data_IF_030311119258
#
_entry.id   IF_030311119258
#
_cell.length_a   1.000
_cell.length_b   1.000
_cell.length_c   1.000
_cell.angle_alpha   90.00
_cell.angle_beta   90.00
_cell.angle_gamma   90.00
#
_symmetry.space_group_name_H-M   'P 1'
#
loop_
_entity.id
_entity.type
_entity.pdbx_description
1 polymer ?
#
# COMPACT_ATOMS: atom_id res chain seq x y z
N UNK A 1 18.07 3.23 -30.06
CA UNK A 1 16.82 3.83 -29.50
C UNK A 1 16.13 3.36 -29.06
N UNK A 2 16.03 3.90 -27.55
CA UNK A 2 15.07 3.14 -26.64
C UNK A 2 13.79 4.31 -26.57
N UNK A 3 12.88 2.75 -26.78
CA UNK A 3 11.62 3.39 -27.34
C UNK A 3 10.94 3.65 -25.97
N UNK A 4 10.73 5.01 -25.29
CA UNK A 4 9.74 5.54 -23.84
C UNK A 4 8.93 4.97 -24.25
N UNK A 5 8.17 4.21 -23.70
CA UNK A 5 7.11 3.74 -23.32
C UNK A 5 6.19 4.50 -22.52
N UNK A 6 5.12 5.47 -22.80
CA UNK A 6 4.47 6.17 -22.30
C UNK A 6 3.23 5.66 -21.98
N UNK A 7 3.11 5.48 -20.36
CA UNK A 7 1.99 5.36 -19.70
C UNK A 7 1.16 6.32 -19.86
N UNK A 8 -0.21 5.17 -20.77
CA UNK A 8 -1.61 5.66 -20.85
C UNK A 8 -2.71 5.46 -19.65
N UNK A 9 -3.26 6.19 -19.42
CA UNK A 9 -4.36 5.28 -18.36
C UNK A 9 -5.49 5.23 -19.54
N UNK A 10 -5.64 5.19 -20.28
CA UNK A 10 -6.48 4.72 -21.15
C UNK A 10 -6.27 3.27 -21.53
N UNK A 11 -5.01 3.02 -21.47
CA UNK A 11 -4.52 1.41 -22.12
C UNK A 11 -5.16 0.29 -20.76
N UNK A 12 -5.54 1.05 -19.26
CA UNK A 12 -5.80 0.43 -18.34
C UNK A 12 -7.63 0.43 -18.43
N UNK A 13 -8.46 0.59 -19.30
CA UNK A 13 -9.43 0.81 -19.55
C UNK A 13 -9.93 -0.18 -20.68
N UNK A 14 -9.04 -0.94 -21.43
CA UNK A 14 -9.00 -1.45 -23.23
C UNK A 14 -8.46 -3.09 -22.95
N UNK A 15 -8.57 -3.39 -21.98
CA UNK A 15 -8.75 -4.81 -22.18
C UNK A 15 -9.15 -5.48 -20.83
N UNK A 16 -10.54 -5.29 -20.42
CA UNK A 16 -11.10 -5.66 -19.19
C UNK A 16 -12.10 -6.89 -19.16
N UNK A 17 -12.11 -7.58 -20.17
CA UNK A 17 -12.54 -9.05 -20.14
C UNK A 17 -11.02 -9.87 -20.16
N UNK A 18 -11.51 -10.49 -18.61
CA UNK A 18 -9.62 -11.26 -19.02
C UNK A 18 -10.37 -13.02 -19.48
N UNK A 19 -9.60 -13.41 -20.45
CA UNK A 19 -9.81 -14.42 -21.27
C UNK A 19 -10.26 -15.49 -20.37
N UNK A 20 -10.50 -16.86 -20.46
CA UNK A 20 -11.35 -17.79 -19.75
C UNK A 20 -9.47 -18.59 -19.90
N UNK A 21 -8.32 -18.10 -20.44
CA UNK A 21 -7.20 -18.87 -20.59
C UNK A 21 -6.45 -18.31 -19.53
N UNK A 22 -6.18 -16.78 -19.19
CA UNK A 22 -5.83 -16.34 -18.13
C UNK A 22 -5.99 -16.65 -16.76
N UNK A 23 -6.45 -17.34 -16.70
CA UNK A 23 -6.71 -18.14 -15.28
C UNK A 23 -5.03 -18.92 -14.54
N UNK A 24 -4.18 -18.03 -13.88
CA UNK A 24 -2.82 -18.36 -13.21
C UNK A 24 -3.07 -19.49 -12.95
N UNK A 25 -2.88 -20.99 -13.64
CA UNK A 25 -2.38 -21.67 -12.69
C UNK A 25 -1.80 -21.66 -11.49
N UNK A 26 -2.90 -22.41 -10.45
CA UNK A 26 -2.96 -22.31 -9.13
C UNK A 26 -1.77 -23.33 -8.55
N UNK A 27 -0.95 -22.58 -8.88
CA UNK A 27 0.48 -23.16 -7.72
C UNK A 27 -0.18 -24.13 -6.12
N UNK A 28 -0.64 -25.02 -6.29
CA UNK A 28 -1.26 -25.65 -4.54
C UNK A 28 0.63 -25.08 -3.73
N UNK A 29 -0.10 -24.90 -2.39
CA UNK A 29 0.99 -24.40 -1.89
C UNK A 29 1.34 -22.35 -1.36
N UNK A 30 0.33 -21.91 -2.44
CA UNK A 30 0.96 -20.68 -2.96
C UNK A 30 -0.14 -20.20 -2.96
N UNK A 31 -0.65 -19.18 -1.37
CA UNK A 31 -2.06 -18.67 -1.36
C UNK A 31 -1.72 -17.18 -2.17
N UNK A 32 -2.39 -17.10 -3.54
CA UNK A 32 -2.19 -15.99 -4.20
C UNK A 32 -2.88 -14.47 -3.43
N UNK A 33 -2.72 -13.30 -3.69
CA UNK A 33 -3.33 -12.08 -2.79
C UNK A 33 -4.63 -11.99 -3.32
N UNK A 34 -5.73 -11.92 -3.27
CA UNK A 34 -6.90 -11.87 -4.00
C UNK A 34 -7.48 -10.44 -4.03
N UNK A 35 -6.39 -9.63 -4.64
CA UNK A 35 -6.77 -8.42 -5.32
C UNK A 35 -7.99 -8.89 -7.20
N UNK A 36 -8.59 -8.27 -6.71
CA UNK A 36 -9.86 -7.73 -7.74
C UNK A 36 -9.04 -8.11 -8.97
N UNK A 37 -9.75 -8.87 -9.59
CA UNK A 37 -8.85 -9.37 -11.05
C UNK A 37 -8.13 -8.45 -11.86
N UNK A 38 -8.27 -6.86 -11.96
CA UNK A 38 -8.10 -5.92 -11.91
C UNK A 38 -6.46 -5.20 -11.68
N UNK A 39 -6.36 -5.71 -10.08
CA UNK A 39 -5.50 -4.69 -9.28
C UNK A 39 -4.99 -5.84 -8.70
N UNK A 40 -3.47 -5.25 -9.55
CA UNK A 40 -2.29 -5.94 -8.37
C UNK A 40 -1.79 -5.49 -7.66
N UNK A 41 -0.76 -5.75 -6.59
CA UNK A 41 -0.83 -4.98 -5.38
C UNK A 41 0.78 -3.94 -6.09
N UNK A 42 1.54 -4.33 -7.10
CA UNK A 42 2.03 -3.24 -7.44
C UNK A 42 2.02 -2.30 -8.19
N UNK A 43 0.10 -2.50 -8.86
CA UNK A 43 -0.51 -1.13 -9.27
C UNK A 43 -1.06 -0.04 -8.26
N UNK A 44 -1.73 -1.11 -7.23
CA UNK A 44 -1.84 -0.29 -6.11
C UNK A 44 -1.20 0.57 -5.29
N UNK A 45 -0.19 -0.04 -5.15
CA UNK A 45 1.54 0.83 -4.42
C UNK A 45 1.64 1.87 -5.53
N UNK A 46 1.49 2.01 -6.83
CA UNK A 46 2.29 2.82 -7.76
C UNK A 46 0.71 3.71 -7.89
N UNK A 47 -0.38 3.88 -7.55
CA UNK A 47 -1.25 4.80 -7.27
C UNK A 47 -1.49 5.31 -6.18
N UNK A 48 -1.21 4.98 -5.08
CA UNK A 48 -0.89 5.12 -3.46
C UNK A 48 0.47 6.04 -3.67
N UNK A 49 1.20 6.12 -4.55
CA UNK A 49 2.54 7.13 -4.52
C UNK A 49 2.28 8.47 -5.24
N UNK A 50 1.47 8.16 -6.72
CA UNK A 50 1.22 8.45 -7.17
C UNK A 50 0.39 9.78 -6.96
N UNK A 51 -0.94 9.32 -5.70
CA UNK A 51 -1.51 10.19 -4.92
C UNK A 51 -1.30 11.26 -4.19
N UNK A 52 -1.44 12.58 -4.41
CA UNK A 52 -1.07 13.12 -3.39
C UNK A 52 -2.17 13.27 -1.88
N UNK A 53 -3.30 12.81 -2.09
CA UNK A 53 -4.06 13.18 -1.46
C UNK A 53 -4.00 11.81 -0.38
N UNK A 54 -3.54 10.30 -0.73
CA UNK A 54 -3.30 9.77 -0.29
C UNK A 54 -2.17 9.61 0.43
N UNK A 55 -0.79 9.82 -0.25
CA UNK A 55 0.11 10.36 0.49
C UNK A 55 0.19 11.09 1.75
N UNK A 56 -0.96 11.81 1.59
CA UNK A 56 -0.81 12.90 3.05
C UNK A 56 -1.30 12.49 3.82
N UNK A 57 -2.72 11.23 3.55
CA UNK A 57 -3.72 11.08 4.56
C UNK A 57 -2.66 9.96 5.20
N UNK A 58 -1.81 8.80 4.42
CA UNK A 58 -1.03 7.79 4.78
C UNK A 58 0.04 8.49 5.96
N UNK A 59 1.20 9.75 6.13
CA UNK A 59 1.57 10.13 6.52
C UNK A 59 1.40 10.59 7.83
N UNK A 60 -0.17 11.32 7.77
CA UNK A 60 -0.17 12.02 8.50
C UNK A 60 -0.81 11.00 10.05
N UNK A 61 -1.73 9.41 9.37
CA UNK A 61 -1.62 8.80 10.22
C UNK A 61 -0.80 8.06 10.98
N UNK A 62 0.51 7.94 9.85
CA UNK A 62 1.50 7.25 10.53
C UNK A 62 2.59 8.18 11.43
N UNK A 63 2.20 9.66 11.18
CA UNK A 63 2.98 10.69 12.20
C UNK A 63 1.99 10.86 13.52
N UNK A 64 0.82 10.64 13.52
CA UNK A 64 0.10 10.75 14.90
C UNK A 64 0.22 9.52 15.77
N UNK A 65 0.12 8.02 14.98
CA UNK A 65 0.74 6.98 15.53
C UNK A 65 1.97 6.80 16.31
N UNK A 66 2.72 7.52 15.54
CA UNK A 66 4.96 7.59 16.43
C UNK A 66 4.45 8.22 16.89
N UNK A 67 4.11 9.63 16.97
CA UNK A 67 4.71 10.95 17.60
C UNK A 67 5.05 10.84 18.94
N UNK A 68 3.98 9.76 19.87
CA UNK A 68 4.71 9.32 21.41
C UNK A 68 5.56 8.47 21.19
N UNK A 69 6.43 7.94 20.44
CA UNK A 69 7.12 6.80 20.43
C UNK A 69 6.41 5.57 20.64
N UNK A 70 7.30 4.58 21.46
CA UNK A 70 6.64 3.25 21.91
C UNK A 70 7.27 3.42 23.60
N UNK A 71 6.39 2.37 24.29
CA UNK A 71 6.75 2.64 25.93
C UNK A 71 6.86 1.02 26.22
N UNK A 72 7.82 0.94 26.64
CA UNK A 72 8.27 -0.73 27.13
C UNK A 72 7.33 -1.22 28.60
N UNK A 73 6.65 -2.04 28.77
CA UNK A 73 5.82 -2.96 29.61
C UNK A 73 5.91 -3.74 29.76
N UNK A 74 6.17 -4.72 30.94
CA UNK A 74 5.95 -5.70 31.33
C UNK A 74 4.81 -6.77 31.16
N UNK A 75 4.35 -7.53 30.22
CA UNK A 75 3.75 -8.59 29.64
C UNK A 75 2.87 -9.03 30.92
N UNK A 76 3.35 -9.19 32.44
CA UNK A 76 2.81 -9.64 33.21
C UNK A 76 3.38 -9.65 34.34
N UNK A 77 2.95 -9.20 35.66
CA UNK A 77 3.54 -8.93 36.93
C UNK A 77 3.88 -10.55 37.14
N UNK A 78 3.18 -11.47 36.85
CA UNK A 78 3.22 -12.82 37.75
C UNK A 78 2.77 -14.11 36.70
N UNK A 79 2.98 -15.13 36.49
CA UNK A 79 3.03 -16.16 35.41
C UNK A 79 2.85 -17.64 36.07
N UNK A 80 2.15 -18.29 36.15
CA UNK A 80 1.60 -19.37 36.76
C UNK A 80 2.73 -20.48 36.02
N UNK A 81 3.25 -21.12 36.81
CA UNK A 81 4.93 -22.06 35.84
C UNK A 81 3.66 -23.58 35.46
N UNK A 82 2.49 -23.40 35.93
CA UNK A 82 1.79 -25.07 35.49
C UNK A 82 0.77 -24.81 34.80
N UNK A 83 0.17 -23.73 35.02
CA UNK A 83 -1.21 -23.80 33.87
C UNK A 83 -0.35 -22.39 32.90
N UNK A 84 0.70 -21.81 32.92
CA UNK A 84 0.86 -20.42 31.93
C UNK A 84 -0.15 -19.54 32.02
N UNK A 85 -1.02 -19.12 33.01
CA UNK A 85 -1.95 -17.98 33.28
C UNK A 85 -0.86 -16.88 33.69
N UNK A 86 -1.77 -15.84 33.09
CA UNK A 86 -0.48 -14.35 33.38
C UNK A 86 -1.55 -13.37 34.34
N UNK A 87 -1.14 -13.11 35.26
CA UNK A 87 -1.43 -12.18 35.89
C UNK A 87 -0.85 -10.75 35.96
N UNK A 88 -2.16 -9.60 35.85
CA UNK A 88 -1.87 -8.53 35.94
C UNK A 88 -1.50 -7.57 37.02
N UNK A 89 -1.93 -8.25 38.17
CA UNK A 89 -1.34 -7.81 39.43
C UNK A 89 -0.83 -9.43 40.42
N UNK A 90 -0.11 -8.24 41.43
CA UNK A 90 0.61 -9.18 41.97
C UNK A 90 -0.11 -10.14 42.82
N UNK A 91 -0.41 -11.84 43.10
CA UNK A 91 -1.03 -12.90 43.11
C UNK A 91 0.13 -13.62 44.28
N UNK A 92 -0.49 -14.21 44.89
CA UNK A 92 0.20 -14.91 45.78
C UNK A 92 0.10 -16.27 45.63
N UNK A 93 -1.24 -16.47 44.54
CA UNK A 93 -1.39 -18.24 44.21
C UNK A 93 -2.70 -18.17 42.68
N UNK A 94 -2.14 -18.69 41.79
CA UNK A 94 -2.83 -18.98 40.58
C UNK A 94 -4.18 -18.81 40.82
N UNK A 95 -5.18 -17.28 39.94
CA UNK A 95 -6.59 -17.90 40.32
C UNK A 95 -7.03 -18.72 39.46
N UNK A 96 -6.47 -19.79 38.20
CA UNK A 96 -6.82 -20.36 37.59
C UNK A 96 -7.04 -21.85 38.65
N UNK A 97 -5.82 -22.12 38.91
CA UNK A 97 -5.02 -23.64 39.34
C UNK A 97 -4.54 -23.33 40.53
N UNK A 98 -4.90 -22.78 41.26
CA UNK A 98 -4.49 -22.03 42.93
C UNK A 98 -3.27 -22.66 42.91
N UNK A 99 -2.30 -22.78 41.68
CA UNK A 99 -0.72 -23.40 42.32
C UNK A 99 0.01 -21.79 42.92
N UNK A 100 1.02 -21.68 43.53
CA UNK A 100 1.97 -21.64 44.23
C UNK A 100 3.11 -20.88 43.46
N UNK A 101 3.04 -21.88 42.61
CA UNK A 101 4.48 -21.43 41.58
C UNK A 101 4.68 -20.23 40.40
N UNK A 102 4.40 -19.24 40.78
CA UNK A 102 4.31 -18.32 39.92
C UNK A 102 5.92 -17.54 39.75
N UNK A 103 6.13 -17.29 38.44
CA UNK A 103 7.44 -16.51 38.06
C UNK A 103 7.04 -15.09 37.92
N UNK A 104 8.00 -14.27 38.14
CA UNK A 104 8.20 -13.22 37.61
C UNK A 104 8.94 -12.87 35.99
N UNK A 105 8.47 -11.28 34.93
CA UNK A 105 9.48 -11.44 34.35
C UNK A 105 10.37 -11.06 34.37
N UNK A 106 11.55 -12.35 33.48
CA UNK A 106 12.91 -12.12 33.62
C UNK A 106 13.55 -10.47 33.05
N UNK A 107 13.97 -9.48 34.07
CA UNK A 107 14.81 -8.59 33.70
C UNK A 107 15.66 -8.53 33.08
N UNK A 108 16.63 -9.28 32.85
CA UNK A 108 17.54 -9.33 32.02
C UNK A 108 17.37 -9.87 30.45
N UNK A 109 15.77 -10.38 30.56
CA UNK A 109 15.36 -10.74 29.07
C UNK A 109 14.82 -9.04 28.25
N UNK A 110 14.20 -8.67 29.35
CA UNK A 110 13.34 -7.10 29.12
C UNK A 110 15.15 -6.15 28.59
N UNK A 111 16.25 -5.85 29.80
CA UNK A 111 17.27 -5.27 29.01
C UNK A 111 17.95 -5.75 27.99
N UNK A 112 17.74 -7.06 27.84
CA UNK A 112 18.27 -7.96 26.06
C UNK A 112 17.50 -6.83 25.36
N UNK A 113 16.01 -6.45 25.20
CA UNK A 113 14.96 -7.07 24.06
C UNK A 113 15.00 -5.08 24.40
N UNK A 114 15.38 -4.40 25.42
CA UNK A 114 15.18 -2.86 25.11
C UNK A 114 16.90 -2.57 24.28
N UNK A 115 17.63 -3.40 24.72
CA UNK A 115 19.06 -2.67 24.22
C UNK A 115 19.66 -3.13 22.45
N UNK A 116 18.35 -3.89 22.48
CA UNK A 116 18.49 -4.26 20.73
C UNK A 116 17.76 -3.78 19.88
N UNK A 117 16.27 -3.02 20.57
CA UNK A 117 15.36 -2.30 19.62
C UNK A 117 15.46 -1.30 19.92
N UNK A 118 16.49 -0.59 20.78
CA UNK A 118 16.90 0.65 20.89
C UNK A 118 17.94 1.07 20.11
N UNK A 119 19.06 0.17 19.34
CA UNK A 119 19.90 0.61 18.57
C UNK A 119 19.65 0.08 17.16
N UNK A 120 20.36 -0.26 16.00
CA UNK A 120 20.12 -0.91 14.61
C UNK A 120 19.84 -1.89 14.53
N UNK A 121 18.53 -2.13 14.63
CA UNK A 121 17.30 -3.68 14.32
C UNK A 121 18.25 -4.47 13.12
N UNK A 122 18.76 -3.65 12.14
CA UNK A 122 19.01 -4.66 11.00
C UNK A 122 20.61 -3.90 9.61
N UNK A 123 20.90 -4.68 9.44
CA UNK A 123 22.07 -4.19 7.83
C UNK A 123 22.13 -2.51 7.23
N UNK A 124 20.88 -2.35 7.09
CA UNK A 124 20.47 -1.12 6.50
C UNK A 124 20.40 0.11 7.83
N UNK A 125 21.01 -0.51 8.82
CA UNK A 125 20.93 0.49 10.04
C UNK A 125 19.49 1.41 10.61
N UNK A 126 18.37 1.05 10.71
CA UNK A 126 16.85 1.62 10.42
C UNK A 126 17.07 1.22 12.09
N UNK A 127 16.60 2.35 12.74
CA UNK A 127 15.89 1.88 13.98
C UNK A 127 14.09 0.97 14.05
N UNK A 128 14.27 0.14 15.47
CA UNK A 128 12.94 -0.57 15.39
C UNK A 128 11.36 0.36 14.88
N UNK A 129 11.61 1.69 15.61
CA UNK A 129 10.44 2.73 15.05
C UNK A 129 10.22 3.03 13.64
N UNK A 130 11.57 3.11 12.80
CA UNK A 130 11.51 2.74 11.32
C UNK A 130 10.93 1.97 10.65
N UNK A 131 11.14 0.82 11.10
CA UNK A 131 10.44 -0.68 10.58
C UNK A 131 8.92 -0.45 10.77
N UNK A 132 8.71 -0.13 12.08
CA UNK A 132 7.12 -0.02 12.40
C UNK A 132 6.17 1.11 11.27
N UNK A 133 7.46 2.04 10.90
CA UNK A 133 6.54 3.21 10.05
C UNK A 133 6.35 2.80 8.48
N UNK A 134 7.48 1.66 8.45
CA UNK A 134 7.19 1.37 7.08
C UNK A 134 5.86 0.32 6.90
N UNK A 135 5.97 -0.83 8.35
CA UNK A 135 5.05 -1.57 8.56
C UNK A 135 3.15 -0.76 8.43
N UNK A 136 3.52 0.28 9.02
CA UNK A 136 2.11 1.01 8.84
C UNK A 136 2.04 1.89 7.70
N UNK A 137 2.74 2.23 6.87
CA UNK A 137 2.43 2.90 5.17
C UNK A 137 1.99 1.63 4.51
N UNK A 138 2.63 0.04 4.69
CA UNK A 138 1.78 -1.14 3.76
C UNK A 138 0.34 -1.08 4.42
N UNK A 139 0.05 -1.39 5.98
CA UNK A 139 -0.97 -1.37 6.13
C UNK A 139 -1.95 -0.19 5.86
N UNK A 140 -2.32 0.75 5.97
CA UNK A 140 -2.24 1.70 5.22
C UNK A 140 -2.72 1.83 3.69
N UNK A 141 -1.92 0.99 2.68
CA UNK A 141 -1.88 0.72 1.80
C UNK A 141 -2.59 -0.42 0.91
N UNK A 142 -2.19 -1.85 1.53
CA UNK A 142 -2.41 -3.11 0.89
C UNK A 142 -3.11 -3.79 2.31
N UNK A 143 -3.37 -3.07 3.15
CA UNK A 143 -4.02 -3.65 4.44
C UNK A 143 -2.90 -5.31 4.75
N UNK A 144 -2.07 -5.73 4.27
CA UNK A 144 -0.99 -6.48 4.64
C UNK A 144 0.56 -5.90 4.55
N UNK A 145 1.36 -6.50 6.04
CA UNK A 145 2.46 -6.09 6.42
C UNK A 145 3.23 -7.09 7.15
N UNK A 146 4.24 -7.31 6.73
CA UNK A 146 5.07 -8.18 7.01
C UNK A 146 6.33 -8.11 8.03
N UNK A 147 6.53 -8.20 9.17
CA UNK A 147 7.60 -8.17 9.83
C UNK A 147 8.55 -10.04 9.81
N UNK A 148 9.72 -9.40 9.44
CA UNK A 148 10.43 -10.23 8.84
C UNK A 148 11.77 -10.42 10.06
N UNK A 149 11.72 -11.73 10.76
CA UNK A 149 12.67 -11.73 11.65
C UNK A 149 14.09 -12.84 11.43
N UNK A 150 15.12 -12.39 11.09
CA UNK A 150 16.10 -12.85 10.76
C UNK A 150 17.07 -13.76 12.17
N UNK A 151 16.76 -15.19 12.34
CA UNK A 151 17.29 -15.63 13.65
C UNK A 151 18.26 -16.49 13.03
N UNK A 152 18.59 -16.78 14.45
CA UNK A 152 20.13 -17.73 14.47
C UNK A 152 19.44 -19.11 15.28
N UNK A 153 19.27 -19.92 14.96
CA UNK A 153 18.62 -21.30 15.80
C UNK A 153 20.01 -22.27 16.06
N UNK A 154 19.63 -22.70 17.31
CA UNK A 154 20.47 -23.66 18.12
C UNK A 154 19.84 -24.53 17.81
N UNK A 155 20.18 -26.11 17.42
CA UNK A 155 19.47 -27.21 17.46
C UNK A 155 20.10 -27.67 18.93
N UNK A 156 19.43 -28.56 19.28
CA UNK A 156 19.78 -30.25 19.75
C UNK A 156 20.35 -31.26 19.32
N UNK A 157 20.69 -32.25 20.33
CA UNK A 157 21.44 -33.23 19.43
C UNK A 157 20.15 -34.36 18.58
N UNK A 158 19.14 -33.87 18.58
CA UNK A 158 17.83 -34.39 17.90
C UNK A 158 17.27 -33.88 16.73
N UNK A 159 18.05 -32.90 16.09
CA UNK A 159 17.83 -31.91 15.24
C UNK A 159 16.97 -30.96 15.49
N UNK A 160 15.98 -30.89 16.88
CA UNK A 160 14.65 -30.07 17.18
C UNK A 160 15.51 -28.45 17.74
N UNK A 161 14.56 -27.23 17.17
CA UNK A 161 15.07 -26.36 17.84
C UNK A 161 14.85 -26.14 19.54
N UNK A 162 15.88 -25.82 19.87
CA UNK A 162 16.39 -25.73 21.45
C UNK A 162 16.22 -24.30 21.35
N UNK A 163 16.53 -23.43 21.32
CA UNK A 163 16.85 -22.00 21.36
C UNK A 163 16.75 -21.21 20.25
N UNK A 164 16.81 -20.17 19.92
CA UNK A 164 17.12 -18.69 19.04
C UNK A 164 17.04 -17.75 19.65
N UNK A 165 18.12 -16.97 18.40
CA UNK A 165 17.85 -15.65 18.92
C UNK A 165 17.70 -14.77 17.89
N UNK A 166 17.28 -13.51 17.74
CA UNK A 166 16.74 -13.22 16.56
C UNK A 166 18.13 -12.04 16.84
N UNK A 167 18.51 -11.62 15.24
CA UNK A 167 19.68 -10.98 14.81
C UNK A 167 19.29 -9.82 14.02
N UNK A 168 18.26 -9.43 12.77
CA UNK A 168 17.72 -8.65 12.74
C UNK A 168 16.37 -8.69 12.27
N UNK A 169 16.12 -7.32 12.10
CA UNK A 169 14.18 -7.44 12.03
C UNK A 169 14.44 -6.27 10.98
N UNK A 170 13.34 -6.53 9.50
CA UNK A 170 13.17 -5.58 8.69
C UNK A 170 11.70 -5.69 8.24
N UNK A 171 11.36 -5.12 7.62
CA UNK A 171 9.81 -4.44 6.63
C UNK A 171 9.92 -6.07 5.63
N UNK A 172 8.95 -7.03 5.06
CA UNK A 172 8.83 -7.71 4.05
C UNK A 172 8.14 -6.78 3.27
N UNK A 173 8.42 -6.99 1.88
CA UNK A 173 7.68 -6.11 0.73
C UNK A 173 6.30 -7.27 0.65
N UNK A 174 5.35 -6.26 1.21
CA UNK A 174 3.69 -6.95 0.35
C UNK A 174 4.13 -7.28 -0.56
N UNK A 175 4.32 -7.08 -1.58
CA UNK A 175 4.31 -7.43 -3.56
C UNK A 175 5.34 -8.80 -3.53
N UNK A 176 6.22 -8.87 -2.35
CA UNK A 176 6.83 -10.10 -2.87
C UNK A 176 6.54 -11.25 -1.77
N UNK A 177 5.85 -10.78 -0.89
CA UNK A 177 5.83 -12.63 0.64
C UNK A 177 4.26 -12.19 0.01
N UNK A 178 3.94 -13.86 0.05
CA UNK A 178 3.18 -14.80 -0.02
C UNK A 178 2.63 -15.84 1.29
N UNK A 179 1.50 -15.89 1.46
CA UNK A 179 1.22 -16.85 3.04
C UNK A 179 1.46 -18.09 1.81
N UNK A 180 2.09 -19.20 2.59
CA UNK A 180 1.92 -21.00 2.11
C UNK A 180 1.43 -21.77 2.65
N UNK A 181 0.06 -21.92 1.68
CA UNK A 181 -0.87 -22.59 2.65
C UNK A 181 -1.75 -24.02 2.16
N UNK A 182 -2.22 -24.98 2.71
CA UNK A 182 -3.02 -26.05 1.80
C UNK A 182 -4.31 -25.68 0.94
N UNK A 183 -4.62 -26.35 0.09
CA UNK A 183 -6.08 -26.16 -0.33
C UNK A 183 -7.11 -25.67 0.46
N UNK A 184 -7.09 -25.68 1.81
CA UNK A 184 -8.08 -25.28 2.80
C UNK A 184 -7.78 -23.66 3.91
N UNK A 185 -6.56 -23.19 3.00
CA UNK A 185 -5.90 -22.42 3.87
C UNK A 185 -5.18 -22.47 4.82
N UNK A 186 -4.64 -23.35 5.17
CA UNK A 186 -4.32 -23.93 6.17
C UNK A 186 -2.48 -23.80 6.40
N UNK A 187 -1.52 -23.06 6.85
CA UNK A 187 -0.02 -22.68 6.95
C UNK A 187 0.57 -24.08 7.76
N UNK A 188 1.43 -24.06 7.77
CA UNK A 188 2.70 -25.18 8.06
C UNK A 188 2.10 -26.89 7.86
N UNK A 189 0.92 -26.99 6.89
CA UNK A 189 0.89 -28.23 6.70
C UNK A 189 1.32 -28.95 5.23
N UNK A 190 1.38 -28.26 4.36
CA UNK A 190 1.80 -28.68 3.58
C UNK A 190 3.20 -27.97 2.76
N UNK A 191 4.30 -28.68 2.49
CA UNK A 191 5.43 -28.18 2.34
C UNK A 191 6.54 -27.68 3.17
N UNK A 192 8.05 -28.34 3.29
CA UNK A 192 8.79 -28.25 4.50
C UNK A 192 9.82 -28.07 3.98
N UNK A 193 11.19 -27.26 4.36
CA UNK A 193 12.25 -26.50 4.02
C UNK A 193 13.67 -26.98 5.62
N UNK A 194 14.19 -26.74 4.47
CA UNK A 194 15.85 -26.54 5.90
C UNK A 194 15.86 -25.63 6.29
N UNK A 195 16.50 -25.24 7.41
CA UNK A 195 17.13 -24.06 7.86
C UNK A 195 17.93 -23.49 6.79
N UNK A 196 19.17 -24.67 6.33
CA UNK A 196 20.25 -23.91 5.47
C UNK A 196 20.00 -24.08 4.25
N UNK A 197 19.01 -24.46 3.71
CA UNK A 197 18.56 -24.64 2.67
C UNK A 197 16.86 -23.91 2.18
N UNK A 198 17.16 -22.69 2.30
CA UNK A 198 15.95 -22.04 2.44
C UNK A 198 15.29 -21.77 0.91
N UNK A 199 15.69 -21.70 -0.20
CA UNK A 199 15.26 -22.12 -1.50
C UNK A 199 14.97 -23.48 -2.11
N UNK A 200 14.58 -24.44 -1.20
CA UNK A 200 14.33 -25.78 -1.64
C UNK A 200 12.57 -26.06 -0.21
N UNK A 201 12.00 -26.39 -1.16
CA UNK A 201 10.87 -26.67 -0.29
C UNK A 201 10.44 -28.39 -0.71
N UNK A 202 10.09 -29.05 -0.08
CA UNK A 202 9.77 -30.37 -0.31
C UNK A 202 8.24 -30.57 -0.15
N UNK A 203 6.96 -31.26 -0.78
CA UNK A 203 5.90 -31.33 -0.31
C UNK A 203 5.46 -32.45 0.91
N UNK A 204 6.39 -33.20 0.88
CA UNK A 204 6.22 -34.79 1.58
C UNK A 204 7.10 -34.12 2.60
N UNK A 205 6.79 -34.84 3.96
CA UNK A 205 7.08 -34.88 5.49
C UNK A 205 8.06 -35.71 5.37
N UNK A 206 9.53 -35.49 5.50
CA UNK A 206 10.73 -36.15 5.21
C UNK A 206 11.29 -35.53 6.41
N UNK A 207 12.02 -36.05 7.17
CA UNK A 207 12.84 -36.23 9.08
C UNK A 207 13.82 -35.39 8.42
N UNK A 208 14.75 -35.41 7.38
CA UNK A 208 15.96 -35.06 7.05
C UNK A 208 16.17 -34.57 5.76
N UNK A 209 16.99 -33.27 5.57
CA UNK A 209 16.90 -32.69 4.00
C UNK A 209 17.73 -33.59 3.44
N UNK A 210 17.60 -34.12 2.25
CA UNK A 210 18.45 -34.66 1.21
C UNK A 210 19.86 -34.13 0.95
N UNK A 211 20.11 -32.96 1.12
CA UNK A 211 21.14 -32.41 0.37
C UNK A 211 22.31 -32.10 1.84
N UNK A 212 21.93 -31.70 3.48
CA UNK A 212 22.44 -31.40 4.62
C UNK A 212 22.12 -31.93 5.64
N UNK A 213 21.19 -33.12 5.24
CA UNK A 213 20.74 -33.87 6.40
C UNK A 213 20.48 -33.43 7.72
N UNK A 214 19.79 -31.87 7.38
CA UNK A 214 19.54 -31.05 8.93
C UNK A 214 17.83 -31.39 8.84
N UNK A 215 17.29 -31.51 9.76
CA UNK A 215 15.65 -31.49 10.54
C UNK A 215 14.99 -30.66 9.42
N UNK A 216 13.65 -30.89 8.80
CA UNK A 216 13.19 -30.23 7.71
C UNK A 216 11.81 -29.30 8.78
N UNK A 217 11.49 -28.29 8.73
CA UNK A 217 10.50 -27.10 9.39
C UNK A 217 9.31 -27.01 8.41
N UNK A 218 8.36 -27.12 8.76
CA UNK A 218 6.79 -26.42 7.62
C UNK A 218 7.14 -25.34 7.39
N UNK A 219 6.60 -24.87 6.32
CA UNK A 219 6.77 -23.46 5.54
C UNK A 219 5.47 -23.24 5.72
N UNK A 220 5.82 -21.60 6.62
CA UNK A 220 4.40 -20.53 6.66
C UNK A 220 4.09 -19.34 5.55
N UNK A 221 5.16 -18.83 5.10
CA UNK A 221 5.60 -18.21 4.22
C UNK A 221 6.93 -18.44 3.29
N UNK A 222 6.03 -17.57 1.52
CA UNK A 222 7.54 -17.52 0.96
C UNK A 222 7.56 -16.05 0.55
N UNK A 223 8.64 -15.45 0.60
CA UNK A 223 9.50 -14.71 -0.51
C UNK A 223 9.83 -14.65 -2.09
N UNK A 224 9.05 -14.22 -2.68
CA UNK A 224 9.26 -14.48 -4.28
C UNK A 224 9.95 -12.84 -4.55
N UNK A 225 11.20 -13.17 -5.28
CA UNK A 225 11.91 -11.69 -5.61
C UNK A 225 12.23 -12.24 -7.41
N UNK A 226 12.11 -11.56 -8.12
CA UNK A 226 13.01 -12.26 -9.45
C UNK A 226 12.80 -13.81 -9.69
N UNK A 227 11.77 -14.50 -9.67
CA UNK A 227 12.05 -15.58 -9.75
C UNK A 227 12.67 -16.69 -8.92
N UNK A 228 13.29 -16.06 -7.59
CA UNK A 228 13.74 -16.73 -6.57
C UNK A 228 12.74 -16.78 -5.21
N UNK A 229 12.66 -17.95 -4.55
CA UNK A 229 11.75 -18.28 -3.70
C UNK A 229 12.42 -18.73 -2.36
N UNK A 230 12.22 -17.97 -1.45
CA UNK A 230 12.67 -17.91 0.05
C UNK A 230 11.74 -18.40 1.05
N UNK A 231 11.37 -19.26 1.04
CA UNK A 231 10.99 -20.13 2.12
C UNK A 231 11.12 -19.81 4.20
N UNK A 232 9.80 -19.27 4.45
CA UNK A 232 10.09 -19.09 6.19
C UNK A 232 9.29 -20.27 7.25
N UNK A 233 9.98 -20.65 8.48
CA UNK A 233 8.90 -21.32 8.70
C UNK A 233 8.10 -20.46 9.77
N UNK A 234 7.50 -20.71 10.83
CA UNK A 234 6.38 -20.68 12.22
C UNK A 234 7.46 -19.41 12.74
N UNK A 235 6.60 -18.50 13.05
CA UNK A 235 7.69 -17.58 14.15
C UNK A 235 8.54 -16.83 13.27
N UNK A 236 9.14 -16.80 11.91
CA UNK A 236 10.05 -15.91 11.09
C UNK A 236 9.74 -14.64 10.67
N UNK A 237 8.40 -14.44 10.40
CA UNK A 237 7.43 -13.91 9.93
C UNK A 237 6.00 -13.28 10.89
N UNK A 238 6.12 -12.60 11.19
CA UNK A 238 4.51 -11.66 11.60
C UNK A 238 4.13 -10.96 10.53
N UNK A 239 2.40 -11.33 9.97
CA UNK A 239 1.33 -10.94 9.00
C UNK A 239 0.76 -10.10 9.98
N UNK A 240 0.61 -8.84 9.60
CA UNK A 240 -0.23 -7.87 10.20
C UNK A 240 -1.34 -7.32 8.65
N UNK A 241 -2.24 -7.58 9.29
CA UNK A 241 -3.40 -6.85 8.31
C UNK A 241 -4.86 -6.58 9.54
N UNK A 242 -5.55 -5.56 9.04
CA UNK A 242 -6.53 -4.24 9.78
C UNK A 242 -8.08 -5.21 9.67
N UNK A 243 -8.24 -5.74 8.27
CA UNK A 243 -9.28 -5.97 7.49
C UNK A 243 -9.23 -7.52 6.84
N UNK A 244 -9.45 -8.25 7.19
CA UNK A 244 -9.40 -9.58 6.23
C UNK A 244 -10.52 -10.35 6.27
N UNK A 245 -11.53 -10.49 5.45
CA UNK A 245 -12.59 -10.81 5.29
C UNK A 245 -12.38 -12.75 4.86
N UNK A 246 -11.06 -12.87 4.24
CA UNK A 246 -10.48 -14.01 3.59
C UNK A 246 -9.94 -14.67 4.69
N UNK A 247 -9.72 -14.05 6.28
CA UNK A 247 -8.51 -14.67 6.87
C UNK A 247 -7.38 -15.39 6.48
N UNK A 248 -6.95 -14.66 5.15
CA UNK A 248 -5.71 -14.85 4.93
C UNK A 248 -5.17 -13.65 4.55
N UNK A 249 -5.35 -12.66 3.96
CA UNK A 249 -4.96 -11.16 3.49
C UNK A 249 -6.10 -10.26 3.82
N UNK A 250 -5.33 -9.07 3.66
CA UNK A 250 -6.05 -8.05 3.88
C UNK A 250 -6.79 -7.41 2.76
N UNK A 251 -7.62 -6.33 3.08
CA UNK A 251 -8.31 -5.82 1.87
C UNK A 251 -7.91 -4.26 1.71
N UNK A 252 -7.33 -4.27 0.23
CA UNK A 252 -6.90 -2.76 0.47
C UNK A 252 -7.60 -1.81 0.31
N UNK A 253 -7.54 -0.55 1.35
CA UNK A 253 -8.13 0.56 1.34
C UNK A 253 -8.20 1.48 -0.04
N UNK A 254 -6.96 1.44 -0.76
CA UNK A 254 -7.34 1.65 -2.14
C UNK A 254 -7.95 1.32 -2.99
N UNK A 255 -8.71 -0.01 -2.74
CA UNK A 255 -9.31 -0.58 -3.55
C UNK A 255 -10.58 -0.02 -3.33
N UNK A 256 -11.60 -0.23 -2.45
CA UNK A 256 -12.83 1.10 -1.97
C UNK A 256 -12.46 2.52 -2.51
N UNK A 257 -11.62 2.90 -2.48
CA UNK A 257 -11.05 4.32 -2.53
C UNK A 257 -10.36 4.72 -4.41
N UNK A 258 -10.55 3.56 -5.06
CA UNK A 258 -10.16 3.53 -6.50
C UNK A 258 -10.95 4.09 -7.62
N UNK A 259 -12.00 4.57 -7.73
CA UNK A 259 -12.73 5.39 -8.49
C UNK A 259 -12.56 7.04 -8.09
N UNK A 260 -12.56 7.03 -6.51
CA UNK A 260 -12.52 8.20 -6.27
C UNK A 260 -10.93 8.92 -6.40
N UNK A 261 -9.87 7.88 -6.10
CA UNK A 261 -8.17 8.30 -6.45
C UNK A 261 -8.01 8.57 -7.91
N UNK A 262 -8.41 7.86 -8.60
CA UNK A 262 -8.42 7.72 -10.06
C UNK A 262 -8.92 8.98 -11.04
N UNK A 263 -10.25 9.40 -10.27
CA UNK A 263 -10.76 10.35 -10.73
C UNK A 263 -10.27 11.91 -10.45
N UNK A 264 -9.59 12.21 -8.82
CA UNK A 264 -9.19 12.93 -8.92
C UNK A 264 -7.89 13.37 -9.45
N UNK A 265 -7.29 12.14 -9.75
CA UNK A 265 -5.70 12.26 -10.38
C UNK A 265 -5.59 12.87 -12.09
N UNK A 266 -6.86 11.85 -12.66
CA UNK A 266 -7.51 12.38 -13.66
C UNK A 266 -7.97 13.79 -13.90
N UNK A 267 -8.32 13.84 -12.58
CA UNK A 267 -9.01 15.56 -12.86
C UNK A 267 -7.32 16.52 -12.61
N UNK A 268 -6.79 16.23 -11.88
CA UNK A 268 -5.23 16.85 -11.82
C UNK A 268 -4.40 16.89 -13.03
N UNK A 269 -4.47 15.82 -13.92
CA UNK A 269 -3.85 15.36 -15.18
C UNK A 269 -4.76 16.51 -16.26
N UNK A 270 -5.76 16.33 -16.76
CA UNK A 270 -6.75 17.14 -17.20
C UNK A 270 -5.89 19.05 -17.14
N UNK A 271 -6.31 19.44 -16.15
CA UNK A 271 -5.57 20.51 -15.90
C UNK A 271 -4.51 20.84 -15.88
N UNK A 272 -3.33 20.06 -15.28
CA UNK A 272 -1.38 19.94 -15.88
C UNK A 272 -1.70 19.88 -17.80
N UNK A 273 -2.52 19.08 -18.38
CA UNK A 273 -2.26 19.03 -19.69
C UNK A 273 -2.75 19.99 -20.39
N UNK A 274 -3.74 21.12 -19.60
CA UNK A 274 -4.42 21.98 -20.15
C UNK A 274 -3.78 23.44 -20.06
N UNK A 275 -2.56 23.26 -19.15
CA UNK A 275 -1.33 24.26 -18.54
C UNK A 275 -0.38 24.16 -19.54
N UNK A 276 -0.01 23.09 -20.01
CA UNK A 276 1.23 22.34 -20.35
C UNK A 276 1.55 22.24 -21.89
N UNK A 277 -0.03 21.37 -22.44
CA UNK A 277 0.31 21.18 -23.63
C UNK A 277 -1.27 22.05 -24.71
N UNK A 278 -1.70 23.00 -24.34
CA UNK A 278 -2.89 23.44 -24.58
C UNK A 278 -3.45 21.96 -25.72
N UNK A 279 -4.22 21.28 -25.42
CA UNK A 279 -4.30 20.05 -26.50
C UNK A 279 -5.23 20.30 -27.37
N UNK A 280 -6.29 21.49 -26.95
CA UNK A 280 -7.62 21.77 -27.83
C UNK A 280 -7.29 23.32 -28.03
N UNK A 281 -7.70 23.89 -28.66
CA UNK A 281 -8.32 24.72 -29.32
C UNK A 281 -9.67 25.63 -28.24
N UNK A 282 -10.32 26.04 -27.22
CA UNK A 282 -11.06 26.21 -26.56
C UNK A 282 -12.34 26.40 -27.32
N UNK A 283 -12.24 26.14 -28.76
CA UNK A 283 -13.25 26.81 -29.60
C UNK A 283 -12.71 26.70 -31.06
N UNK A 284 -13.59 25.90 -31.73
CA UNK A 284 -13.59 26.65 -33.40
C UNK A 284 -14.04 27.70 -33.90
N UNK A 285 -13.68 28.79 -34.69
CA UNK A 285 -13.81 29.42 -35.46
C UNK A 285 -14.60 28.77 -36.52
N UNK A 286 -15.62 28.64 -36.63
CA UNK A 286 -16.10 28.12 -37.90
C UNK A 286 -16.66 29.34 -39.01
N UNK A 287 -15.69 29.08 -40.17
CA UNK A 287 -16.22 29.83 -41.65
C UNK A 287 -15.68 29.47 -43.13
N UNK A 288 -17.33 29.74 -42.71
CA UNK A 288 -17.46 29.78 -44.32
C UNK A 288 -16.35 30.05 -45.63
N UNK A 289 -16.08 28.68 -46.35
CA UNK A 289 -15.28 28.67 -46.93
C UNK A 289 -15.39 27.50 -48.54
N UNK A 290 -15.56 28.27 -49.57
CA UNK A 290 -15.40 27.49 -50.70
C UNK A 290 -14.47 26.40 -51.31
N UNK A 291 -13.53 26.25 -50.40
CA UNK A 291 -11.85 25.26 -51.49
C UNK A 291 -11.48 24.76 -49.15
N UNK A 292 -11.85 23.31 -49.42
CA UNK A 292 -12.06 22.31 -48.40
C UNK A 292 -10.49 22.31 -48.23
N UNK A 293 -10.14 22.42 -49.68
CA UNK A 293 -8.41 21.42 -49.69
C UNK A 293 -7.78 22.91 -48.91
N UNK A 294 -7.58 23.81 -49.08
CA UNK A 294 -6.96 24.93 -48.05
C UNK A 294 -7.18 25.35 -47.13
N UNK A 295 -8.51 24.63 -46.71
CA UNK A 295 -8.76 24.70 -44.99
C UNK A 295 -7.88 23.38 -44.47
N UNK A 296 -7.93 22.05 -45.06
CA UNK A 296 -7.05 20.95 -44.25
C UNK A 296 -5.45 21.38 -44.16
N UNK A 297 -5.02 22.00 -45.00
CA UNK A 297 -3.83 22.66 -44.85
C UNK A 297 -3.17 23.70 -43.71
N UNK A 298 -4.26 24.42 -44.01
CA UNK A 298 -4.42 24.96 -43.02
C UNK A 298 -4.78 24.55 -41.45
N UNK A 299 -5.47 23.85 -41.06
CA UNK A 299 -5.29 23.02 -39.90
C UNK A 299 -3.97 22.53 -39.68
N UNK A 300 -3.31 21.46 -40.49
CA UNK A 300 -2.24 21.28 -40.38
C UNK A 300 -0.73 22.52 -39.26
N UNK A 301 -0.86 23.26 -40.54
CA UNK A 301 -0.21 24.77 -40.11
C UNK A 301 -0.72 24.86 -38.24
N UNK A 302 -2.09 25.09 -38.03
CA UNK A 302 -2.60 25.41 -37.15
C UNK A 302 -2.06 24.77 -35.76
N UNK A 303 -1.94 23.61 -36.15
CA UNK A 303 -1.74 22.18 -35.30
C UNK A 303 -0.52 22.35 -34.77
N UNK A 304 0.80 22.67 -35.50
CA UNK A 304 2.24 22.64 -35.44
C UNK A 304 2.28 24.18 -34.44
N UNK A 305 1.56 25.11 -35.02
CA UNK A 305 1.62 26.50 -34.22
C UNK A 305 0.80 26.15 -32.76
N UNK A 306 0.06 25.19 -32.21
CA UNK A 306 -0.84 25.48 -31.05
C UNK A 306 0.34 23.50 -30.25
N UNK A 307 1.02 23.38 -31.03
CA UNK A 307 2.25 22.59 -30.03
C UNK A 307 3.02 23.35 -30.06
N UNK A 308 3.43 24.54 -30.28
CA UNK A 308 4.36 25.13 -30.11
C UNK A 308 4.14 26.26 -28.91
N UNK A 309 2.78 27.05 -29.15
CA UNK A 309 2.67 27.89 -28.20
C UNK A 309 0.94 27.56 -27.99
N UNK A 310 1.21 27.33 -26.74
CA UNK A 310 -0.16 26.69 -26.48
C UNK A 310 -1.21 27.93 -26.05
N UNK A 311 -0.62 29.04 -26.22
CA UNK A 311 -1.93 30.54 -26.62
C UNK A 311 -2.22 30.96 -27.84
N UNK A 312 -1.87 30.14 -28.85
CA UNK A 312 -1.78 30.50 -30.05
C UNK A 312 -3.89 30.35 -30.40
N UNK A 313 -4.35 30.95 -30.49
CA UNK A 313 -5.36 31.22 -31.30
C UNK A 313 -5.90 31.53 -32.91
N UNK A 314 -6.18 30.42 -33.43
CA UNK A 314 -6.28 30.21 -34.82
C UNK A 314 -6.98 31.03 -35.42
N UNK A 315 -6.52 32.24 -36.44
CA UNK A 315 -7.79 33.43 -37.17
C UNK A 315 -7.57 33.12 -38.25
N UNK A 316 -8.65 32.63 -38.92
CA UNK A 316 -8.92 32.41 -40.46
C UNK A 316 -9.73 33.52 -41.03
N UNK A 317 -8.78 34.18 -41.91
CA UNK A 317 -9.39 35.24 -42.65
C UNK A 317 -10.21 34.44 -44.05
N UNK A 318 -11.62 34.69 -44.40
CA UNK A 318 -12.69 34.53 -45.22
C UNK A 318 -12.80 35.63 -46.30
N UNK A 319 -13.13 35.34 -47.69
CA UNK A 319 -13.58 36.36 -48.94
C UNK A 319 -14.84 35.84 -48.68
N UNK A 320 -15.93 37.43 -48.09
CA UNK A 320 -17.19 36.67 -48.02
C UNK A 320 -17.69 37.01 -49.61
N UNK A 321 -18.39 36.23 -50.34
CA UNK A 321 -19.01 36.29 -51.29
C UNK A 321 -20.03 37.41 -50.51
N UNK A 322 -20.32 38.65 -51.52
CA UNK A 322 -21.41 39.79 -51.15
C UNK A 322 -21.50 40.13 -49.64
N UNK A 323 -20.26 40.54 -49.26
CA UNK A 323 -20.03 41.74 -48.41
C UNK A 323 -20.54 41.33 -47.11
N UNK A 324 -21.15 39.77 -46.87
CA UNK A 324 -21.49 39.21 -44.89
C UNK A 324 -21.25 38.00 -45.09
N UNK A 325 -20.08 37.94 -44.65
CA UNK A 325 -19.45 37.08 -43.57
C UNK A 325 -19.49 36.68 -42.37
N UNK A 326 -20.23 35.83 -41.80
CA UNK A 326 -20.70 35.44 -40.38
C UNK A 326 -19.07 34.68 -39.95
N UNK A 327 -18.95 35.36 -38.80
CA UNK A 327 -17.62 34.81 -37.84
C UNK A 327 -18.55 34.16 -36.94
N UNK A 328 -18.94 32.65 -36.37
CA UNK A 328 -19.08 32.35 -35.34
C UNK A 328 -18.26 31.14 -34.69
N UNK A 329 -17.91 31.81 -33.21
CA UNK A 329 -17.23 31.09 -31.91
C UNK A 329 -17.94 29.52 -31.86
N UNK A 330 -17.47 28.62 -32.12
CA UNK A 330 -18.10 27.72 -31.12
C UNK A 330 -16.74 27.23 -30.25
N UNK A 331 -17.73 27.24 -29.00
CA UNK A 331 -16.96 26.40 -27.86
C UNK A 331 -17.26 24.93 -27.59
N UNK A 332 -16.14 24.64 -27.66
CA UNK A 332 -16.10 22.72 -27.62
C UNK A 332 -15.80 22.81 -25.89
N UNK A 333 -15.05 23.36 -25.28
CA UNK A 333 -14.81 22.89 -23.89
C UNK A 333 -16.27 23.64 -22.51
N UNK A 334 -16.34 23.13 -22.04
CA UNK A 334 -16.78 23.72 -20.66
C UNK A 334 -15.59 24.12 -20.03
N UNK A 335 -15.54 25.48 -19.60
CA UNK A 335 -14.39 26.12 -18.41
C UNK A 335 -14.90 25.13 -17.32
N UNK A 336 -13.39 25.47 -16.67
CA UNK A 336 -12.97 24.42 -14.90
C UNK A 336 -14.52 25.20 -14.42
N UNK A 337 -14.76 26.11 -14.42
CA UNK A 337 -15.73 26.76 -13.88
C UNK A 337 -17.43 25.98 -13.45
N UNK A 338 -17.60 26.04 -15.36
CA UNK A 338 -18.80 25.20 -15.51
C UNK A 338 -18.38 23.35 -14.95
N UNK A 339 -17.81 22.98 -15.04
CA UNK A 339 -17.61 21.92 -14.37
C UNK A 339 -17.45 21.46 -12.98
N UNK A 340 -17.84 22.59 -11.97
CA UNK A 340 -17.39 23.33 -11.00
C UNK A 340 -16.33 22.10 -10.34
N UNK A 341 -15.13 22.42 -10.80
CA UNK A 341 -13.71 21.49 -11.12
C UNK A 341 -13.78 21.83 -9.64
N UNK A 342 -13.51 22.74 -8.63
CA UNK A 342 -13.29 23.15 -7.61
C UNK A 342 -14.14 22.46 -6.16
N UNK A 343 -15.13 22.52 -6.14
CA UNK A 343 -16.76 21.95 -5.48
C UNK A 343 -16.14 20.44 -5.74
N UNK A 344 -16.08 19.66 -7.30
CA UNK A 344 -15.77 18.14 -6.89
C UNK A 344 -14.22 17.68 -6.55
N UNK A 345 -13.23 18.48 -6.96
CA UNK A 345 -11.90 18.29 -6.32
C UNK A 345 -12.09 18.21 -4.90
N UNK A 346 -12.59 19.10 -4.35
CA UNK A 346 -12.72 19.63 -2.62
C UNK A 346 -13.70 18.12 -2.16
N UNK A 347 -14.91 17.52 -2.74
CA UNK A 347 -15.72 16.35 -2.34
C UNK A 347 -14.76 15.35 -2.20
N UNK A 348 -14.05 15.28 -3.36
CA UNK A 348 -13.16 13.86 -3.53
C UNK A 348 -12.12 13.55 -2.56
N UNK A 349 -11.61 14.87 -2.59
CA UNK A 349 -10.47 15.36 -1.31
C UNK A 349 -11.28 14.51 0.13
N UNK A 350 -11.99 15.21 0.45
CA UNK A 350 -12.89 15.08 1.58
C UNK A 350 -13.14 13.90 1.78
N UNK A 351 -13.73 13.38 0.83
CA UNK A 351 -14.07 11.60 1.00
C UNK A 351 -13.07 11.04 1.47
N UNK A 352 -12.10 10.47 0.69
CA UNK A 352 -10.88 10.12 0.98
C UNK A 352 -10.10 10.38 1.95
N UNK A 353 -9.89 11.23 2.34
CA UNK A 353 -9.72 12.00 3.97
C UNK A 353 -10.56 11.62 4.81
N UNK A 354 -11.87 11.68 4.86
CA UNK A 354 -12.98 10.60 5.52
C UNK A 354 -12.76 9.41 5.54
N UNK A 355 -12.14 8.58 5.05
CA UNK A 355 -11.93 7.40 4.91
C UNK A 355 -10.97 7.02 5.87
N UNK A 356 -9.91 7.73 5.47
CA UNK A 356 -8.27 7.34 6.29
C UNK A 356 -9.07 7.59 7.66
N UNK A 357 -9.73 8.47 8.37
CA UNK A 357 -10.36 9.31 9.13
C UNK A 357 -9.39 10.45 9.64
N UNK A 358 -8.78 10.98 8.57
CA UNK A 358 -8.61 12.38 8.57
C UNK A 358 -9.00 13.41 8.68
N UNK A 359 -8.54 14.15 9.65
CA UNK A 359 -9.68 15.43 9.42
C UNK A 359 -8.88 16.78 8.28
N UNK A 360 -9.82 17.50 8.19
CA UNK A 360 -9.23 18.73 7.08
C UNK A 360 -8.30 19.53 7.71
N UNK A 361 -8.08 19.57 9.05
CA UNK A 361 -7.13 20.65 9.81
C UNK A 361 -5.52 19.90 9.40
N UNK A 362 -5.65 18.38 9.63
CA UNK A 362 -4.33 17.90 8.84
C UNK A 362 -3.59 17.79 7.61
N UNK A 363 -4.67 18.25 6.56
CA UNK A 363 -4.64 18.74 5.48
C UNK A 363 -4.21 20.05 4.72
N UNK A 364 -3.93 20.88 6.19
CA UNK A 364 -3.68 22.08 5.90
C UNK A 364 -5.12 23.42 5.27
N UNK A 365 -6.62 22.81 5.70
CA UNK A 365 -7.60 23.29 5.15
C UNK A 365 -8.43 24.64 6.20
N UNK A 366 -7.83 25.45 6.46
CA UNK A 366 -8.26 26.51 7.07
C UNK A 366 -9.84 26.96 7.37
N UNK A 367 -10.30 26.46 5.77
CA UNK A 367 -11.88 26.80 5.51
C UNK A 367 -12.60 25.84 6.64
N UNK A 368 -12.28 24.92 7.76
CA UNK A 368 -12.73 24.65 8.28
C UNK A 368 -12.60 25.17 9.78
N UNK A 369 -11.95 26.21 9.67
CA UNK A 369 -11.47 26.90 10.86
C UNK A 369 -12.76 28.03 11.87
N UNK A 370 -13.74 27.73 11.80
CA UNK A 370 -14.93 28.18 12.75
C UNK A 370 -14.40 28.24 14.30
N UNK A 371 -13.60 29.18 15.41
CA UNK A 371 -13.01 28.89 16.14
C UNK A 371 -12.53 28.16 17.29
N UNK A 372 -12.56 28.07 18.46
CA UNK A 372 -12.47 27.49 19.17
C UNK A 372 -12.27 25.38 19.52
N UNK A 373 -13.55 25.18 18.60
CA UNK A 373 -13.64 23.67 18.13
C UNK A 373 -12.13 22.96 17.87
N UNK A 374 -10.99 24.11 17.44
CA UNK A 374 -10.26 22.84 16.70
C UNK A 374 -9.19 21.95 17.42
N UNK A 375 -8.84 22.25 18.72
CA UNK A 375 -8.69 21.71 19.86
C UNK A 375 -8.89 20.64 20.23
N UNK A 376 -10.26 20.37 20.24
CA UNK A 376 -11.32 19.36 20.50
C UNK A 376 -10.88 18.39 19.35
N UNK A 377 -11.27 18.61 18.15
CA UNK A 377 -10.85 17.79 17.22
C UNK A 377 -9.82 17.20 16.70
N UNK A 378 -8.85 18.05 17.17
CA UNK A 378 -7.45 16.87 17.13
C UNK A 378 -7.07 16.15 18.07
N UNK A 379 -7.55 16.72 19.48
CA UNK A 379 -7.36 15.07 19.82
C UNK A 379 -8.48 14.18 19.90
N UNK A 380 -9.85 14.68 19.10
CA UNK A 380 -10.34 13.37 18.97
C UNK A 380 -9.54 12.68 17.55
N UNK A 381 -9.00 13.34 16.59
CA UNK A 381 -8.70 13.02 15.81
C UNK A 381 -7.31 11.97 16.03
N UNK A 382 -6.57 12.25 16.80
CA UNK A 382 -5.33 11.66 17.30
C UNK A 382 -5.75 10.47 18.65
N UNK A 383 -6.54 10.63 19.47
CA UNK A 383 -7.22 9.22 20.04
C UNK A 383 -7.53 7.99 19.08
N UNK A 384 -8.79 8.73 17.52
CA UNK A 384 -8.73 7.63 16.57
C UNK A 384 -7.86 7.47 15.98
N UNK A 385 -6.87 7.75 15.57
CA UNK A 385 -5.90 7.72 15.03
C UNK A 385 -4.78 6.70 15.47
N UNK A 386 -4.44 6.71 16.61
CA UNK A 386 -4.24 5.89 17.95
C UNK A 386 -4.75 4.49 18.36
N UNK A 387 -6.05 4.54 18.15
CA UNK A 387 -7.05 3.90 18.58
C UNK A 387 -7.21 2.63 17.22
N UNK A 388 -6.80 3.37 16.06
CA UNK A 388 -7.01 2.27 14.46
C UNK A 388 -5.45 1.59 14.06
N UNK A 389 -4.24 1.84 14.58
CA UNK A 389 -2.66 1.43 15.18
C UNK A 389 -2.97 0.13 15.61
#
# INVERSE_FOLDING_TARGET
MAEKRRFSIARLFRDTTPKPEDRQVFNPGIQEKDTSYFLTTPIIYNLAKQSTIVRTCTTQLKQEVFRRGYIWEEAFVSQCNECGNRHQSPVKECVECGSTDLRKPDKDQLKYAQKFLEQHVNKSEQLFIDVLKELEDDLNIIDDAYLVMVKEYYLDNNNNIKMHRIKEIYRGDPVTFHLYTDDVGQRGVKGFTCLRHRNQVTQDKHECCEVCGSAMFPVHYVNRVKGEEQYFIEGEVLHFSKYSPSRLYGTSPIITLWNNVTTLMAMENYVNSSYTKARMPRGLLAVQTRNIDSMKSFWRGVKEKIEQDPHFIPVMGIEAENGKGSVEWINFMNTLKEMDYIAVKEDLRDRIAAFYGVSKIFMADNSASGGLNNEGMQILVTNRAVEMA
#
